data_IF_760372416660
#
_entry.id   IF_760372416660
#
_cell.length_a   1.000
_cell.length_b   1.000
_cell.length_c   1.000
_cell.angle_alpha   90.00
_cell.angle_beta   90.00
_cell.angle_gamma   90.00
#
_symmetry.space_group_name_H-M   'P 1'
#
loop_
_entity.id
_entity.type
_entity.pdbx_description
1 polymer ?
#
# COMPACT_ATOMS: atom_id res chain seq x y z
N UNK A 1 1.14 -13.59 3.84
CA UNK A 1 0.41 -12.27 3.39
C UNK A 1 -0.92 -12.97 2.96
N UNK A 2 -1.93 -13.03 4.10
CA UNK A 2 -3.89 -13.75 3.70
C UNK A 2 -3.58 -12.80 1.69
N UNK A 3 -4.13 -13.77 0.96
CA UNK A 3 -5.08 -12.77 0.30
C UNK A 3 -5.89 -12.08 0.29
N UNK A 4 -7.10 -11.39 1.13
CA UNK A 4 -7.26 -10.54 1.70
C UNK A 4 -6.80 -9.12 2.15
N UNK A 5 -6.08 -9.14 2.47
CA UNK A 5 -4.92 -8.25 2.84
C UNK A 5 -3.83 -7.76 1.49
N UNK A 6 -3.33 -8.32 0.07
CA UNK A 6 -2.85 -8.21 -0.70
C UNK A 6 -4.17 -7.27 -1.47
N UNK A 7 -5.63 -8.46 -1.63
CA UNK A 7 -6.56 -7.53 -1.98
C UNK A 7 -6.75 -5.80 -1.50
N UNK A 8 -6.45 -5.89 -0.41
CA UNK A 8 -7.01 -4.66 0.36
C UNK A 8 -6.00 -3.75 0.01
N UNK A 9 -4.32 -4.23 0.30
CA UNK A 9 -3.81 -3.14 -1.11
C UNK A 9 -3.77 -2.58 -2.29
N UNK A 10 -4.29 -3.44 -3.01
CA UNK A 10 -4.51 -3.10 -4.11
C UNK A 10 -5.75 -2.46 -4.27
N UNK A 11 -6.75 -2.30 -4.11
CA UNK A 11 -7.77 -1.16 -3.63
C UNK A 11 -7.38 -0.12 -3.24
N UNK A 12 -6.71 0.11 -2.37
CA UNK A 12 -6.28 1.03 -1.87
C UNK A 12 -5.65 2.21 -2.80
N UNK A 13 -4.30 1.53 -3.31
CA UNK A 13 -3.19 2.06 -4.35
C UNK A 13 -3.63 2.23 -5.65
N UNK A 14 -5.08 1.92 -6.25
CA UNK A 14 -5.80 1.87 -7.44
C UNK A 14 -6.80 3.30 -6.90
N UNK A 15 -7.51 3.06 -5.75
CA UNK A 15 -8.07 4.25 -5.54
C UNK A 15 -7.44 6.06 -5.41
N UNK A 16 -6.15 5.75 -4.55
CA UNK A 16 -5.31 6.80 -4.69
C UNK A 16 -4.47 7.00 -6.22
N UNK A 17 -4.21 6.49 -7.44
CA UNK A 17 -3.97 6.26 -8.23
C UNK A 17 -2.13 6.10 -8.06
N UNK A 18 -1.62 5.38 -7.05
CA UNK A 18 -0.34 4.36 -7.06
C UNK A 18 -0.15 3.42 -7.73
N UNK A 19 1.26 3.06 -7.67
CA UNK A 19 1.73 1.81 -7.78
C UNK A 19 2.33 0.65 -6.96
N UNK A 20 2.15 -0.28 -7.16
CA UNK A 20 2.94 -0.70 -6.35
C UNK A 20 4.55 -0.55 -5.76
N UNK A 21 4.84 -0.40 -7.18
CA UNK A 21 6.85 -0.10 -7.03
C UNK A 21 6.41 1.82 -6.20
N UNK A 22 5.90 2.68 -6.58
CA UNK A 22 5.25 3.24 -5.13
C UNK A 22 5.49 3.11 -4.09
N UNK A 23 4.96 2.51 -3.31
CA UNK A 23 4.32 1.38 -2.24
C UNK A 23 6.29 1.38 -1.74
N UNK A 24 6.93 0.42 -2.68
CA UNK A 24 8.19 -0.21 -2.48
C UNK A 24 9.20 0.71 -2.18
N UNK A 25 9.24 2.13 -2.97
CA UNK A 25 9.89 3.40 -2.32
C UNK A 25 9.59 3.79 -1.23
N UNK A 26 8.18 4.36 -1.13
CA UNK A 26 8.11 4.57 0.60
C UNK A 26 8.35 3.79 1.52
N UNK A 27 8.51 2.33 1.33
CA UNK A 27 8.60 1.52 3.15
C UNK A 27 10.51 1.33 2.80
N UNK A 28 10.97 1.73 1.55
CA UNK A 28 12.55 1.71 1.42
C UNK A 28 12.27 0.06 1.08
N UNK A 29 12.08 -0.65 0.32
CA UNK A 29 12.46 -1.90 0.03
C UNK A 29 12.42 -2.14 -1.53
N UNK A 30 12.82 -2.88 -2.18
CA UNK A 30 12.95 -3.12 -3.76
C UNK A 30 11.77 -3.75 -4.08
N UNK A 31 11.59 -3.05 -5.48
CA UNK A 31 10.24 -3.49 -6.52
C UNK A 31 9.75 -4.89 -6.69
N UNK A 32 11.46 -5.12 -6.75
CA UNK A 32 11.15 -6.84 -6.76
C UNK A 32 10.77 -7.99 -5.60
N UNK A 33 11.44 -6.90 -4.58
CA UNK A 33 10.69 -8.01 -3.58
C UNK A 33 9.13 -7.24 -2.93
N UNK A 34 8.85 -6.61 -3.06
CA UNK A 34 7.36 -6.06 -2.74
C UNK A 34 6.22 -6.94 -3.89
N UNK A 35 7.12 -7.10 -5.51
CA UNK A 35 6.22 -7.72 -5.89
C UNK A 35 6.20 -9.24 -5.51
N UNK A 36 7.06 -9.84 -5.24
CA UNK A 36 7.11 -11.02 -4.65
C UNK A 36 6.01 -11.30 -3.43
N UNK A 37 6.27 -10.03 -2.67
CA UNK A 37 4.98 -10.68 -1.84
C UNK A 37 3.58 -9.80 -2.03
N UNK A 38 3.24 -9.24 -2.86
CA UNK A 38 1.75 -8.83 -3.72
C UNK A 38 1.57 -10.09 -4.63
N UNK A 39 2.30 -11.27 -5.00
CA UNK A 39 2.34 -12.32 -5.51
C UNK A 39 2.21 -13.32 -4.44
N UNK A 40 2.48 -13.25 -3.22
CA UNK A 40 1.96 -14.37 -2.25
C UNK A 40 3.48 -15.29 -2.13
N UNK A 41 4.37 -14.72 -2.83
CA UNK A 41 5.67 -15.83 -2.65
C UNK A 41 6.76 -15.64 -1.51
N UNK A 42 6.25 -14.32 -1.35
CA UNK A 42 7.31 -14.33 0.30
C UNK A 42 6.23 -14.06 1.70
N UNK A 43 6.56 -14.87 2.68
CA UNK A 43 6.25 -13.91 3.79
C UNK A 43 6.35 -12.73 4.52
N UNK A 44 5.52 -11.77 4.76
CA UNK A 44 5.87 -10.16 4.85
C UNK A 44 5.90 -9.69 6.28
N UNK A 45 6.57 -10.61 7.33
CA UNK A 45 5.59 -10.13 8.59
C UNK A 45 6.41 -9.01 8.94
N UNK A 46 7.42 -8.89 8.59
CA UNK A 46 7.94 -7.26 9.21
C UNK A 46 7.33 -5.89 8.07
N UNK A 47 6.89 -6.43 7.02
CA UNK A 47 6.26 -5.28 6.09
C UNK A 47 5.04 -5.08 6.16
N UNK A 48 4.35 -6.01 7.11
CA UNK A 48 2.87 -5.91 7.00
C UNK A 48 2.68 -4.48 7.97
N UNK A 49 3.27 -4.25 8.45
CA UNK A 49 3.51 -2.55 9.92
C UNK A 49 3.42 -1.61 8.98
N UNK A 50 4.55 -1.45 8.38
CA UNK A 50 5.12 -0.23 7.14
C UNK A 50 4.07 -0.08 6.25
N UNK A 51 3.48 -1.29 5.85
CA UNK A 51 2.42 -1.20 4.58
C UNK A 51 0.93 -0.76 5.26
N UNK A 52 0.64 -0.53 6.27
CA UNK A 52 -0.69 -0.01 6.91
C UNK A 52 -0.47 1.23 7.05
N UNK A 53 0.70 1.45 8.08
CA UNK A 53 1.07 2.82 8.08
C UNK A 53 0.55 3.55 6.46
N UNK A 54 1.67 3.50 5.91
CA UNK A 54 1.15 3.98 3.96
C UNK A 54 -0.44 4.26 3.84
N UNK A 55 -1.02 2.73 4.19
CA UNK A 55 -2.01 2.87 3.56
C UNK A 55 -3.30 4.30 4.18
N UNK A 56 -2.91 4.04 5.67
CA UNK A 56 -3.80 5.24 6.40
C UNK A 56 -3.26 6.41 6.36
N UNK A 57 -2.07 6.42 6.04
CA UNK A 57 -1.30 8.03 5.14
C UNK A 57 -2.22 8.49 3.99
N UNK A 58 -2.66 7.52 3.22
CA UNK A 58 -3.13 7.82 1.57
C UNK A 58 -4.37 8.05 2.12
N UNK A 59 -5.32 7.38 3.44
CA UNK A 59 -6.72 7.85 3.49
C UNK A 59 -6.94 8.83 4.22
N UNK A 60 -5.82 9.38 5.03
CA UNK A 60 -6.22 10.55 5.36
C UNK A 60 -5.42 12.14 4.14
N UNK A 61 -4.62 11.88 3.39
CA UNK A 61 -4.47 12.63 2.11
C UNK A 61 -6.06 12.94 1.68
N UNK A 62 -7.05 11.69 1.49
CA UNK A 62 -7.97 11.75 0.65
C UNK A 62 -9.30 12.66 1.31
N UNK A 63 -9.54 12.35 2.49
CA UNK A 63 -10.03 13.03 3.35
C UNK A 63 -9.61 14.94 3.40
N UNK A 64 -8.46 15.15 3.56
CA UNK A 64 -7.89 16.85 3.38
C UNK A 64 -8.35 17.51 2.14
N UNK A 65 -8.27 16.52 1.05
CA UNK A 65 -8.52 16.83 -0.22
C UNK A 65 -10.28 17.12 -0.59
N UNK A 66 -11.15 16.06 0.17
CA UNK A 66 -12.37 15.95 -0.50
C UNK A 66 -13.02 17.22 0.49
N UNK A 67 -12.86 17.70 1.72
CA UNK A 67 -13.23 18.43 2.89
C UNK A 67 -12.83 19.51 2.26
N UNK A 68 -12.30 20.34 1.44
CA UNK A 68 -11.83 21.80 0.93
C UNK A 68 -12.43 22.10 -0.56
N UNK A 69 -13.72 21.35 -0.71
CA UNK A 69 -14.35 21.71 -2.18
C UNK A 69 -15.86 22.06 -1.44
N UNK A 70 -15.68 22.91 -1.08
CA UNK A 70 -17.42 23.40 0.12
C UNK A 70 -17.29 24.22 0.23
#
# INVERSE_FOLDING_TARGET
>A
MSQDFILKVRVALATHNKSQAWLAEKINISTAYMSDIMNGRRKPDKQIKPIEAVLAELEKEEKHANNNSR
#
